data_IF_080354253948
#
_entry.id   IF_080354253948
#
_cell.length_a   1.000
_cell.length_b   1.000
_cell.length_c   1.000
_cell.angle_alpha   90.00
_cell.angle_beta   90.00
_cell.angle_gamma   90.00
#
_symmetry.space_group_name_H-M   'P 1'
#
loop_
_entity.id
_entity.type
_entity.pdbx_description
1 polymer ?
#
# COMPACT_ATOMS: atom_id res chain seq x y z
N UNK A 1 13.29 16.75 -16.37
CA UNK A 1 12.52 16.12 -15.36
C UNK A 1 12.47 14.64 -15.03
N UNK A 2 13.33 14.39 -14.33
CA UNK A 2 13.39 12.82 -13.21
C UNK A 2 12.23 12.75 -12.96
N UNK A 3 11.80 11.43 -13.24
CA UNK A 3 10.49 11.07 -13.10
C UNK A 3 10.29 10.50 -11.65
N UNK A 4 9.84 10.88 -10.42
CA UNK A 4 9.68 10.34 -9.87
C UNK A 4 9.10 9.30 -9.30
N UNK A 5 9.75 8.32 -8.50
CA UNK A 5 9.19 6.70 -8.21
C UNK A 5 7.94 6.96 -8.15
N UNK A 6 7.00 6.19 -9.15
CA UNK A 6 5.63 6.00 -8.65
C UNK A 6 4.88 5.43 -7.46
N UNK A 7 4.16 6.18 -6.25
CA UNK A 7 3.68 5.47 -5.40
C UNK A 7 2.84 3.88 -5.21
N UNK A 8 3.19 2.75 -5.01
CA UNK A 8 2.62 2.07 -4.86
C UNK A 8 1.21 1.72 -3.70
N UNK A 9 -0.04 0.62 -4.25
CA UNK A 9 -0.66 1.03 -2.94
C UNK A 9 0.11 -0.44 -2.00
N UNK A 10 -0.03 -0.11 -0.54
CA UNK A 10 0.70 -1.43 0.20
C UNK A 10 -0.53 -2.42 0.33
N UNK A 11 -1.64 -2.05 0.60
CA UNK A 11 -2.39 -2.83 0.92
C UNK A 11 -3.05 -3.83 -1.04
N UNK A 12 -3.10 -3.23 -1.64
CA UNK A 12 -3.33 -3.62 -3.44
C UNK A 12 -1.72 -4.15 -4.17
N UNK A 13 -1.32 -5.22 -4.16
CA UNK A 13 0.68 -5.28 -4.39
C UNK A 13 -0.13 -5.30 -6.02
N UNK A 14 0.46 -4.67 -6.60
CA UNK A 14 0.35 -4.47 -8.01
C UNK A 14 -0.29 -3.39 -8.49
N UNK A 15 -1.22 -2.69 -7.52
CA UNK A 15 -1.52 -1.24 -8.08
C UNK A 15 -0.68 -0.10 -7.61
N UNK A 16 -1.00 1.27 -8.35
CA UNK A 16 -0.19 2.71 -8.13
C UNK A 16 -1.15 3.13 -6.97
N UNK A 17 -0.44 4.12 -6.04
CA UNK A 17 -1.52 4.48 -4.95
C UNK A 17 -2.55 5.34 -5.73
N UNK A 18 -3.83 5.84 -5.95
CA UNK A 18 -4.55 6.73 -6.05
C UNK A 18 -5.02 7.74 -5.46
N UNK A 19 -4.54 8.01 -4.26
CA UNK A 19 -4.38 8.93 -3.26
C UNK A 19 -6.27 9.33 -3.13
N UNK A 20 -6.59 8.39 -2.45
CA UNK A 20 -8.35 7.88 -2.58
C UNK A 20 -8.98 9.54 -1.64
N UNK A 21 -8.44 10.21 -0.81
CA UNK A 21 -9.43 11.16 -0.36
C UNK A 21 -8.21 12.74 -0.36
N UNK A 22 -9.06 13.82 -0.56
CA UNK A 22 -8.41 15.10 -0.59
C UNK A 22 -7.27 15.33 0.58
N UNK A 23 -6.20 15.67 -0.04
CA UNK A 23 -4.82 16.30 0.54
C UNK A 23 -4.02 15.10 1.06
N UNK A 24 -4.35 14.03 0.86
CA UNK A 24 -3.10 12.49 0.54
C UNK A 24 -2.03 13.17 -0.51
N UNK A 25 -0.89 13.11 0.07
CA UNK A 25 0.44 13.14 -0.58
C UNK A 25 0.76 11.37 -0.94
N UNK A 26 0.60 10.50 -0.20
CA UNK A 26 0.69 8.94 -0.56
C UNK A 26 0.20 8.03 0.19
N UNK A 27 0.51 6.77 0.35
CA UNK A 27 0.54 5.21 1.21
C UNK A 27 0.57 5.78 3.10
N UNK A 28 1.37 6.60 3.13
CA UNK A 28 1.91 7.24 4.60
C UNK A 28 0.57 7.94 5.24
N UNK A 29 -0.33 8.44 4.44
CA UNK A 29 -1.14 9.13 4.74
C UNK A 29 -2.65 8.28 5.01
N UNK A 30 -2.52 7.47 4.55
CA UNK A 30 -3.84 6.25 4.38
C UNK A 30 -4.31 5.53 5.25
N UNK A 31 -5.40 5.93 5.63
CA UNK A 31 -5.97 5.11 7.20
C UNK A 31 -6.23 3.28 6.52
N UNK A 32 -6.52 3.33 5.33
CA UNK A 32 -6.47 1.62 5.14
C UNK A 32 -5.17 1.33 5.50
N UNK A 33 -4.01 1.67 5.19
CA UNK A 33 -2.83 0.86 4.83
C UNK A 33 -2.48 1.10 6.69
N UNK A 34 -2.72 1.90 7.64
CA UNK A 34 -2.26 2.38 8.90
C UNK A 34 -2.97 1.03 9.53
N UNK A 35 -4.47 0.54 9.65
CA UNK A 35 -5.23 -0.16 9.82
C UNK A 35 -4.76 -1.57 9.68
N UNK A 36 -4.24 -2.24 8.40
CA UNK A 36 -3.60 -3.45 8.38
C UNK A 36 -2.59 -3.57 9.01
N UNK A 37 -1.64 -2.94 8.39
CA UNK A 37 -0.35 -2.79 9.70
C UNK A 37 -0.45 -2.85 10.72
N UNK A 38 -1.63 -2.69 11.70
CA UNK A 38 -1.62 -2.21 13.25
C UNK A 38 -2.22 -3.86 13.66
N UNK A 39 -3.09 -4.07 12.51
CA UNK A 39 -3.76 -5.62 12.73
C UNK A 39 -2.81 -6.63 12.15
N UNK A 40 -2.56 -7.29 13.41
CA UNK A 40 -1.21 -8.88 12.99
C UNK A 40 -1.61 -9.64 11.97
N UNK A 41 -2.74 -10.43 11.90
CA UNK A 41 -3.56 -10.95 11.39
C UNK A 41 -3.46 -10.40 9.97
N UNK A 42 -3.92 -9.37 9.55
CA UNK A 42 -4.09 -8.60 8.45
C UNK A 42 -2.95 -8.44 7.73
N UNK A 43 -1.37 -7.70 8.40
CA UNK A 43 -0.32 -7.81 8.16
C UNK A 43 0.54 -8.97 7.70
N UNK A 44 0.07 -10.33 8.79
CA UNK A 44 0.68 -11.78 8.04
C UNK A 44 0.35 -12.18 7.16
N UNK A 45 -1.23 -11.95 6.60
CA UNK A 45 -1.84 -12.15 5.05
C UNK A 45 -1.52 -11.17 4.23
N UNK A 46 -0.99 -9.88 4.29
CA UNK A 46 -0.66 -8.98 3.48
C UNK A 46 0.57 -9.37 2.84
N UNK A 47 1.29 -9.83 4.00
CA UNK A 47 3.09 -10.59 3.76
C UNK A 47 2.63 -11.93 2.77
N UNK A 48 2.01 -12.79 2.74
CA UNK A 48 2.03 -13.68 2.60
C UNK A 48 1.20 -13.55 0.51
N UNK A 49 0.26 -12.45 0.99
CA UNK A 49 -0.32 -12.02 -0.65
C UNK A 49 1.13 -11.62 -1.81
N UNK A 50 1.91 -10.71 -0.91
CA UNK A 50 3.44 -10.12 -1.45
C UNK A 50 4.03 -11.58 -2.15
N UNK A 51 4.11 -12.08 -1.08
CA UNK A 51 4.98 -13.57 -1.80
C UNK A 51 4.45 -14.51 -3.00
N UNK A 52 2.90 -14.52 -2.86
CA UNK A 52 2.23 -14.88 -3.63
C UNK A 52 2.57 -14.29 -4.98
N UNK A 53 2.06 -13.18 -4.81
CA UNK A 53 2.71 -12.33 -6.26
C UNK A 53 4.21 -12.28 -6.94
N UNK A 54 5.03 -12.73 -5.62
CA UNK A 54 6.46 -12.95 -6.60
C UNK A 54 7.12 -13.81 -6.87
N UNK A 55 6.63 -14.87 -6.91
CA UNK A 55 6.96 -15.93 -6.97
C UNK A 55 6.13 -16.81 -8.28
#
# INVERSE_FOLDING_TARGET
MAHAPEPKCPVRPGDSCSLCYPGATGPQDCGLVWLVREDPELSAELTRLKAELSA
#
